data_IF_873731446155
#
_entry.id   IF_873731446155
#
_cell.length_a   1.000
_cell.length_b   1.000
_cell.length_c   1.000
_cell.angle_alpha   90.00
_cell.angle_beta   90.00
_cell.angle_gamma   90.00
#
_symmetry.space_group_name_H-M   'P 1'
#
loop_
_entity.id
_entity.type
_entity.pdbx_description
1 polymer ?
#
# COMPACT_ATOMS: atom_id res chain seq x y z
N UNK A 1 13.19 8.46 1.69
CA UNK A 1 13.33 7.25 2.62
C UNK A 1 12.21 6.28 1.99
N UNK A 2 12.77 5.05 2.21
CA UNK A 2 12.18 3.65 2.16
C UNK A 2 12.26 3.02 3.47
N UNK A 3 11.49 2.05 3.55
CA UNK A 3 11.84 1.03 3.82
C UNK A 3 10.48 -0.44 3.48
N UNK A 4 10.79 -1.09 4.44
CA UNK A 4 9.90 -2.62 4.09
C UNK A 4 9.60 -3.01 5.15
N UNK A 5 8.43 -3.70 5.42
CA UNK A 5 7.38 -3.75 6.27
C UNK A 5 6.05 -5.02 6.04
N UNK A 6 5.46 -5.34 6.77
CA UNK A 6 4.78 -6.23 6.34
C UNK A 6 3.28 -5.89 6.61
N UNK A 7 1.66 -6.25 6.49
CA UNK A 7 0.95 -5.13 6.81
C UNK A 7 -0.38 -5.84 6.82
N UNK A 8 -1.68 -5.57 6.97
CA UNK A 8 -2.85 -5.74 6.79
C UNK A 8 -3.17 -4.90 6.07
N UNK A 9 -4.22 -4.88 5.13
CA UNK A 9 -4.73 -3.78 3.83
C UNK A 9 -5.87 -3.61 4.75
N UNK A 10 -6.08 -1.69 5.37
CA UNK A 10 -7.50 -1.82 6.06
C UNK A 10 -8.22 -1.39 5.41
N UNK A 11 -7.91 -0.38 4.53
CA UNK A 11 -9.02 0.41 3.29
C UNK A 11 -8.57 0.53 2.10
N UNK A 12 -8.84 0.94 0.99
CA UNK A 12 -8.35 1.24 -0.10
C UNK A 12 -9.67 2.48 -0.81
N UNK A 13 -8.97 3.23 -1.91
CA UNK A 13 -9.76 3.84 -2.59
C UNK A 13 -9.10 4.17 -3.70
N UNK A 14 -9.50 4.69 -4.47
CA UNK A 14 -9.15 4.90 -6.05
C UNK A 14 -8.55 6.44 -5.76
N UNK A 15 -7.37 6.35 -6.86
CA UNK A 15 -6.87 7.86 -6.91
C UNK A 15 -6.09 7.89 -8.30
N UNK A 16 -7.10 8.95 -8.92
CA UNK A 16 -6.58 9.32 -10.51
C UNK A 16 -7.59 8.08 -11.25
N UNK A 17 -6.38 7.99 -12.22
CA UNK A 17 -7.27 6.67 -13.28
C UNK A 17 -6.70 5.38 -12.71
N UNK A 18 -5.38 5.26 -12.67
CA UNK A 18 -5.03 3.64 -12.64
C UNK A 18 -4.25 3.75 -11.02
N UNK A 19 -4.14 4.68 -10.32
CA UNK A 19 -3.35 4.40 -8.68
C UNK A 19 -5.17 4.52 -7.89
N UNK A 20 -4.35 3.44 -6.42
CA UNK A 20 -5.06 3.65 -5.50
C UNK A 20 -4.05 3.91 -4.64
N UNK A 21 -5.11 4.80 -3.27
CA UNK A 21 -4.52 5.58 -2.22
C UNK A 21 -5.09 3.65 -0.95
N UNK A 22 -3.80 3.29 -0.14
CA UNK A 22 -4.47 2.03 1.14
C UNK A 22 -3.97 2.72 2.43
N UNK A 23 -4.61 2.52 2.99
CA UNK A 23 -4.14 2.19 4.73
C UNK A 23 -3.87 0.91 5.09
N UNK A 24 -2.60 0.56 5.32
CA UNK A 24 -2.20 -0.46 5.91
C UNK A 24 -1.86 -0.56 7.59
N UNK A 25 -2.12 -1.04 8.24
CA UNK A 25 -1.80 -1.40 9.87
C UNK A 25 -0.30 -2.61 9.83
N UNK A 26 0.96 -1.94 10.07
CA UNK A 26 2.34 -2.42 9.77
C UNK A 26 2.36 -2.85 10.82
N UNK A 27 3.81 -4.26 11.19
CA UNK A 27 4.22 -4.51 12.41
C UNK A 27 5.07 -3.43 12.96
N UNK A 28 5.79 -2.65 12.27
CA UNK A 28 7.18 -1.70 12.81
C UNK A 28 6.91 -0.43 12.40
N UNK A 29 6.03 -0.14 11.15
CA UNK A 29 5.31 1.48 11.37
C UNK A 29 4.04 1.97 11.45
N UNK A 30 3.16 1.35 12.21
CA UNK A 30 1.94 1.74 12.84
C UNK A 30 1.10 1.53 11.23
N UNK A 31 0.18 2.12 11.81
CA UNK A 31 -1.21 2.42 10.39
C UNK A 31 -0.53 3.64 9.62
N UNK A 32 -0.10 3.46 8.35
CA UNK A 32 0.33 3.78 7.54
C UNK A 32 -0.35 3.71 5.88
N UNK A 33 -0.42 4.92 5.34
CA UNK A 33 -0.59 5.52 4.20
C UNK A 33 -0.02 5.81 2.98
N UNK A 34 -0.22 5.19 1.86
CA UNK A 34 0.34 5.72 0.41
C UNK A 34 -0.31 5.03 -0.42
N UNK A 35 -0.09 5.51 -1.60
CA UNK A 35 -0.31 5.25 -3.40
C UNK A 35 0.50 4.30 -3.83
N UNK A 36 -0.25 3.28 -4.32
CA UNK A 36 -0.22 1.71 -5.05
C UNK A 36 -0.45 2.48 -6.81
N UNK A 37 0.49 2.70 -7.16
CA UNK A 37 0.62 3.08 -8.28
C UNK A 37 -0.04 1.75 -9.70
N UNK A 38 -0.53 1.76 -10.64
CA UNK A 38 -1.72 0.32 -10.61
C UNK A 38 -2.52 -0.27 -9.81
N UNK A 39 -2.59 0.49 -8.95
CA UNK A 39 -3.49 -0.20 -7.69
C UNK A 39 -4.94 -0.40 -8.42
N UNK A 40 -5.48 0.54 -9.46
CA UNK A 40 -6.77 0.64 -9.40
C UNK A 40 -7.13 -0.55 -10.36
N UNK A 41 -6.13 -1.43 -11.30
CA UNK A 41 -6.24 -2.09 -12.19
C UNK A 41 -6.43 -3.41 -11.74
N UNK A 42 -7.20 -4.51 -13.02
CA UNK A 42 -8.25 -5.65 -12.45
C UNK A 42 -7.09 -6.65 -11.97
N UNK A 43 -5.86 -6.31 -12.24
CA UNK A 43 -4.32 -7.02 -12.06
C UNK A 43 -4.38 -7.06 -10.40
N UNK A 44 -4.50 -5.75 -9.84
CA UNK A 44 -4.37 -6.03 -8.53
C UNK A 44 -5.37 -5.92 -7.35
N UNK A 45 -6.63 -6.10 -8.30
CA UNK A 45 -7.79 -5.97 -7.56
C UNK A 45 -7.18 -7.39 -6.77
N UNK A 46 -7.37 -8.58 -6.98
CA UNK A 46 -7.34 -9.34 -6.07
C UNK A 46 -6.49 -9.70 -4.84
N UNK A 47 -5.31 -8.34 -5.11
CA UNK A 47 -3.89 -8.28 -4.12
C UNK A 47 -4.36 -7.53 -3.36
N UNK A 48 -5.30 -6.32 -3.84
CA UNK A 48 -6.01 -5.18 -3.04
C UNK A 48 -7.04 -5.22 -1.98
N UNK A 49 -7.72 -6.51 -1.71
CA UNK A 49 -8.74 -6.39 -0.52
C UNK A 49 -8.19 -6.21 0.76
N UNK A 50 -9.76 -5.83 1.78
CA UNK A 50 -9.03 -5.37 2.94
C UNK A 50 -9.42 -6.67 3.90
N UNK A 51 -8.31 -6.74 4.77
CA UNK A 51 -7.67 -8.11 5.40
C UNK A 51 -6.39 -8.91 4.75
N UNK A 52 -6.08 -8.63 3.74
CA UNK A 52 -4.97 -8.83 2.57
C UNK A 52 -3.40 -9.15 3.47
N UNK A 53 -2.65 -9.94 3.73
CA UNK A 53 -1.71 -9.57 4.36
C UNK A 53 -0.94 -9.29 3.14
N UNK A 54 0.23 -7.93 3.43
CA UNK A 54 0.94 -7.97 2.19
C UNK A 54 2.53 -7.72 2.72
N UNK A 55 3.18 -7.94 1.74
CA UNK A 55 4.58 -7.43 1.82
C UNK A 55 4.83 -6.21 1.39
N UNK A 56 5.03 -5.03 1.78
CA UNK A 56 5.95 -3.66 1.77
C UNK A 56 6.83 -3.04 1.50
N UNK A 57 6.52 -2.02 0.27
CA UNK A 57 7.68 -1.74 0.21
C UNK A 57 7.38 0.03 0.30
N UNK A 58 7.87 0.60 0.96
CA UNK A 58 7.19 2.05 1.10
C UNK A 58 8.36 3.21 0.84
N UNK A 59 8.26 4.35 -0.15
CA UNK A 59 9.31 5.20 -0.45
C UNK A 59 8.34 6.11 -0.68
N UNK A 60 8.90 7.31 -0.21
CA UNK A 60 9.10 8.63 -0.38
C UNK A 60 10.27 9.53 -0.34
N UNK A 61 10.30 10.86 -0.77
CA UNK A 61 11.43 11.55 -0.64
C UNK A 61 11.71 12.37 0.41
N UNK A 62 10.36 12.31 1.24
CA UNK A 62 10.56 13.18 2.73
C UNK A 62 9.74 12.40 3.24
N UNK A 63 9.76 12.02 4.46
CA UNK A 63 8.72 10.94 5.22
C UNK A 63 7.31 11.67 5.71
N UNK A 64 7.37 13.47 5.80
CA UNK A 64 6.17 13.80 5.48
C UNK A 64 4.91 13.31 4.11
N UNK A 65 5.52 13.33 3.37
CA UNK A 65 5.03 12.96 2.13
C UNK A 65 4.11 12.00 2.10
N UNK A 66 3.25 11.59 1.31
CA UNK A 66 2.53 10.09 1.49
C UNK A 66 2.92 9.18 0.98
N UNK A 67 4.06 9.17 0.08
CA UNK A 67 4.86 8.09 -0.36
C UNK A 67 3.96 6.90 -1.18
N UNK A 68 4.58 5.79 -1.60
CA UNK A 68 3.69 4.76 -2.48
C UNK A 68 4.66 3.57 -2.03
N UNK A 69 3.51 2.70 -2.17
CA UNK A 69 4.03 1.14 -2.09
C UNK A 69 3.96 0.64 -2.81
N UNK A 70 5.24 -0.39 -3.15
CA UNK A 70 4.96 -1.88 -3.90
C UNK A 70 4.67 -2.68 -2.67
N UNK A 71 3.53 -3.70 -3.37
CA UNK A 71 2.94 -4.25 -2.62
C UNK A 71 2.66 -5.79 -3.20
N UNK A 72 3.82 -7.12 -2.18
CA UNK A 72 2.97 -8.29 -2.45
C UNK A 72 2.36 -8.71 -1.94
N UNK A 73 1.67 -9.87 -2.51
CA UNK A 73 0.49 -10.90 -1.55
C UNK A 73 1.65 -11.73 -0.94
N UNK A 74 1.38 -12.01 0.72
CA UNK A 74 2.06 -12.74 1.61
C UNK A 74 1.34 -14.25 1.19
N UNK A 75 0.47 -14.43 0.86
CA UNK A 75 -0.43 -15.79 -0.01
C UNK A 75 -0.67 -15.31 -1.10
#
# INVERSE_FOLDING_TARGET
>A
MDWQDEGILLAIRPHGESAAIIQVLTAGHGLHAGVVHGGGSRRMAPVLQPGAQLALNWRARLDQHLGSFAVEPLR
#
